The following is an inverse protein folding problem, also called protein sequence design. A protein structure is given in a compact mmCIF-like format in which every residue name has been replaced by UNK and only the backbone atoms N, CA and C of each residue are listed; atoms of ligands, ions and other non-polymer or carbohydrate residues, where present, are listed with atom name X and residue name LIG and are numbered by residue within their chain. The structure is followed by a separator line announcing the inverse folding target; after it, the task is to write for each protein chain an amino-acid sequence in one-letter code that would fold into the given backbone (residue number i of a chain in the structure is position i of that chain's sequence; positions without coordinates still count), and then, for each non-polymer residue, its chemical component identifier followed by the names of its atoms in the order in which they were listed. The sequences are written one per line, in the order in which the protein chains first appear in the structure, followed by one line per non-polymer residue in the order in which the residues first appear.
data_IF_005946830488
#
_entry.id   IF_005946830488
#
_cell.length_a   1.000
_cell.length_b   1.000
_cell.length_c   1.000
_cell.angle_alpha   90.00
_cell.angle_beta   90.00
_cell.angle_gamma   90.00
#
_symmetry.space_group_name_H-M   'P 1'
#
loop_
_entity.id
_entity.type
_entity.pdbx_description
1 polymer ?
#
# COMPACT_ATOMS: atom_id res chain seq x y z
N UNK A 1 6.85 -7.10 -26.51
CA UNK A 1 8.11 -7.46 -26.34
C UNK A 1 8.45 -7.23 -24.75
N UNK A 2 7.96 -8.15 -23.68
CA UNK A 2 8.20 -7.93 -22.39
C UNK A 2 9.98 -8.37 -22.71
N UNK A 3 10.57 -7.52 -22.16
CA UNK A 3 12.02 -7.22 -22.07
C UNK A 3 12.35 -8.54 -20.93
N UNK A 4 13.02 -9.43 -21.11
CA UNK A 4 13.59 -10.48 -19.90
C UNK A 4 14.02 -9.70 -18.98
N UNK A 5 13.79 -9.67 -17.74
CA UNK A 5 13.62 -8.67 -16.70
C UNK A 5 15.46 -9.48 -16.17
N UNK A 6 16.21 -8.16 -16.16
CA UNK A 6 17.85 -8.21 -16.25
C UNK A 6 18.41 -9.06 -15.20
N UNK A 7 19.26 -10.19 -15.18
CA UNK A 7 19.61 -10.95 -14.15
C UNK A 7 20.38 -10.13 -12.91
N UNK A 8 20.16 -9.21 -13.21
CA UNK A 8 20.70 -8.54 -11.59
C UNK A 8 20.06 -8.28 -10.46
N UNK A 9 20.39 -8.69 -9.42
CA UNK A 9 19.59 -8.43 -8.26
C UNK A 9 19.47 -7.37 -7.67
N UNK A 10 18.03 -6.72 -7.18
CA UNK A 10 17.43 -5.60 -6.44
C UNK A 10 16.69 -6.06 -5.20
N UNK A 11 17.90 -5.65 -3.87
CA UNK A 11 17.87 -5.44 -2.47
C UNK A 11 16.38 -4.78 -1.74
N UNK A 12 15.70 -3.87 -2.91
CA UNK A 12 14.90 -3.33 -1.97
C UNK A 12 13.34 -4.45 -2.84
N UNK A 13 13.03 -5.29 -3.74
CA UNK A 13 12.92 -6.47 -4.20
C UNK A 13 12.93 -7.55 -3.01
N UNK A 14 14.04 -7.39 -2.63
CA UNK A 14 13.99 -8.80 -1.25
C UNK A 14 13.41 -7.77 0.16
N UNK A 15 13.37 -6.54 0.30
CA UNK A 15 13.04 -6.31 1.68
C UNK A 15 11.46 -5.76 1.31
N UNK A 16 11.07 -5.78 0.31
CA UNK A 16 9.13 -5.91 0.26
C UNK A 16 9.18 -7.53 0.63
N UNK A 17 9.96 -8.70 -0.31
CA UNK A 17 9.70 -10.14 -0.23
C UNK A 17 9.73 -10.49 1.19
N UNK A 18 10.66 -10.20 1.91
CA UNK A 18 10.75 -10.23 3.40
C UNK A 18 9.46 -9.53 4.47
N UNK A 19 8.87 -8.32 4.27
CA UNK A 19 7.84 -7.79 4.95
C UNK A 19 6.77 -8.83 4.99
N UNK A 20 6.35 -9.12 3.19
CA UNK A 20 5.32 -9.95 3.16
C UNK A 20 5.11 -10.83 3.83
N UNK A 21 6.31 -11.78 3.97
CA UNK A 21 6.19 -12.71 5.08
C UNK A 21 6.41 -12.62 6.49
N UNK A 22 6.49 -10.81 6.85
CA UNK A 22 6.07 -10.68 8.31
C UNK A 22 7.54 -11.38 8.72
N UNK A 23 8.68 -11.57 8.08
CA UNK A 23 9.95 -11.94 8.84
C UNK A 23 10.17 -10.73 8.79
N UNK A 24 11.44 -11.25 10.02
CA UNK A 24 12.88 -10.01 10.44
C UNK A 24 14.10 -10.32 9.98
N UNK A 25 14.88 -9.93 9.72
CA UNK A 25 15.88 -9.64 8.73
C UNK A 25 17.21 -10.96 9.72
N UNK A 26 16.88 -11.22 10.85
CA UNK A 26 17.07 -12.06 11.94
C UNK A 26 16.73 -13.64 11.60
N UNK A 27 14.93 -13.43 11.23
CA UNK A 27 14.45 -15.09 10.92
C UNK A 27 14.67 -15.32 9.61
N UNK A 28 14.85 -14.57 8.75
CA UNK A 28 15.11 -14.69 6.85
C UNK A 28 16.75 -15.30 7.19
N UNK A 29 17.65 -14.84 7.81
CA UNK A 29 18.81 -15.05 7.57
C UNK A 29 18.98 -16.31 7.97
N UNK A 30 18.79 -16.85 9.51
CA UNK A 30 18.74 -17.77 9.68
C UNK A 30 18.07 -19.44 8.59
N UNK A 31 17.38 -18.40 8.55
CA UNK A 31 16.22 -19.32 7.71
C UNK A 31 17.27 -20.27 5.85
N UNK A 32 18.03 -18.96 5.50
CA UNK A 32 18.80 -19.14 4.46
C UNK A 32 20.34 -19.23 4.74
N UNK A 33 20.55 -19.11 6.30
CA UNK A 33 21.97 -19.76 6.34
C UNK A 33 23.20 -18.82 6.23
N UNK A 34 22.89 -17.70 6.48
CA UNK A 34 23.62 -16.13 6.19
C UNK A 34 23.51 -15.45 7.75
N UNK A 35 24.13 -14.37 7.65
CA UNK A 35 24.50 -13.54 8.50
C UNK A 35 22.99 -12.58 8.63
N UNK A 36 22.37 -12.06 10.24
CA UNK A 36 21.58 -10.86 9.53
C UNK A 36 22.66 -9.20 8.46
N UNK A 37 23.22 -9.06 9.34
CA UNK A 37 24.07 -8.21 8.63
C UNK A 37 24.45 -8.54 6.96
N UNK A 38 24.28 -9.73 6.70
CA UNK A 38 24.61 -9.88 5.07
C UNK A 38 22.52 -9.74 4.54
N UNK A 39 21.88 -9.62 5.46
CA UNK A 39 20.72 -9.61 4.43
C UNK A 39 20.37 -8.33 4.71
N UNK A 40 20.87 -7.45 5.50
CA UNK A 40 20.57 -5.74 5.67
C UNK A 40 21.64 -5.17 4.35
N UNK A 41 22.75 -5.78 4.35
CA UNK A 41 23.43 -5.47 2.86
C UNK A 41 22.90 -5.62 1.85
N UNK A 42 22.17 -7.14 1.26
CA UNK A 42 21.66 -7.29 0.20
C UNK A 42 20.36 -6.51 -0.16
N UNK A 43 19.79 -6.21 1.14
CA UNK A 43 18.54 -5.26 1.21
C UNK A 43 19.01 -3.83 0.67
N UNK A 44 20.19 -3.40 1.00
CA UNK A 44 21.04 -1.90 0.97
C UNK A 44 21.63 -2.01 -0.65
N UNK A 45 21.23 -2.90 -1.44
CA UNK A 45 22.08 -3.14 -2.59
C UNK A 45 23.94 -3.20 -2.41
N UNK A 46 24.32 -3.26 -0.87
CA UNK A 46 25.31 -2.88 -0.63
C UNK A 46 26.31 -4.26 -1.06
N UNK A 47 26.15 -5.46 -1.15
CA UNK A 47 26.66 -7.08 -1.67
C UNK A 47 25.56 -7.80 -2.29
N UNK A 48 25.87 -8.70 -2.94
CA UNK A 48 24.78 -9.57 -3.82
C UNK A 48 24.62 -11.00 -3.16
N UNK A 49 23.50 -11.44 -3.12
CA UNK A 49 23.47 -13.04 -2.75
C UNK A 49 23.90 -14.14 -4.10
N UNK A 50 25.01 -15.11 -3.25
CA UNK A 50 25.33 -15.95 -4.25
C UNK A 50 24.25 -16.55 -4.85
N UNK A 51 24.35 -17.25 -5.99
CA UNK A 51 22.70 -18.52 -6.83
C UNK A 51 22.64 -19.07 -5.83
N UNK A 52 23.56 -19.62 -4.74
CA UNK A 52 22.83 -20.43 -3.60
C UNK A 52 22.10 -20.03 -2.75
N UNK A 53 22.69 -18.81 -2.61
CA UNK A 53 21.52 -18.09 -1.13
C UNK A 53 20.78 -17.78 -1.76
N UNK A 54 20.74 -16.76 -3.22
CA UNK A 54 19.10 -16.82 -3.55
C UNK A 54 18.25 -17.50 -3.85
N UNK A 55 18.62 -19.11 -4.60
CA UNK A 55 17.82 -20.33 -4.55
C UNK A 55 17.54 -20.44 -3.61
N UNK A 56 17.94 -20.26 -1.94
CA UNK A 56 16.78 -20.02 -0.39
C UNK A 56 16.63 -19.74 -0.49
N UNK A 57 16.92 -18.09 -0.69
CA UNK A 57 15.43 -16.89 -0.29
C UNK A 57 14.13 -17.54 -1.23
N UNK A 58 14.35 -17.37 -2.85
CA UNK A 58 13.29 -17.90 -3.48
C UNK A 58 12.60 -18.54 -2.57
N UNK A 59 12.83 -20.05 -2.44
CA UNK A 59 11.95 -20.68 -1.71
C UNK A 59 11.79 -20.68 -0.32
N UNK A 60 12.40 -19.72 0.39
CA UNK A 60 11.89 -19.33 1.88
C UNK A 60 10.65 -18.05 1.68
N UNK A 61 10.82 -17.70 0.69
CA UNK A 61 9.76 -16.33 0.68
C UNK A 61 8.81 -17.09 -0.43
N UNK A 62 9.19 -17.75 -0.78
CA UNK A 62 7.84 -18.51 -1.81
C UNK A 62 7.46 -17.70 -2.93
N UNK A 63 8.76 -17.18 -3.78
CA UNK A 63 9.03 -16.10 -4.93
C UNK A 63 9.48 -16.21 -5.97
N UNK A 64 9.60 -16.49 -7.19
CA UNK A 64 10.45 -16.67 -8.55
C UNK A 64 11.88 -15.75 -8.35
N UNK A 65 12.46 -16.09 -8.88
CA UNK A 65 13.93 -15.85 -8.94
C UNK A 65 13.83 -14.30 -9.75
N UNK A 66 12.77 -14.18 -10.82
CA UNK A 66 12.68 -13.17 -11.51
C UNK A 66 11.84 -11.54 -10.78
N UNK A 67 11.76 -12.07 -9.66
CA UNK A 67 10.99 -11.12 -8.55
C UNK A 67 11.85 -10.15 -8.02
N UNK A 68 13.25 -11.01 -7.95
CA UNK A 68 14.32 -10.04 -7.49
C UNK A 68 15.01 -9.14 -8.65
N UNK A 69 14.76 -9.42 -9.59
CA UNK A 69 15.43 -8.84 -10.54
C UNK A 69 14.91 -7.27 -10.62
N UNK A 70 16.67 -6.45 -11.22
CA UNK A 70 16.35 -5.20 -11.31
C UNK A 70 16.04 -4.67 -12.19
N UNK A 71 15.63 -3.30 -12.44
CA UNK A 71 15.02 -2.90 -14.06
C UNK A 71 13.30 -2.71 -13.52
N UNK A 72 12.91 -2.73 -12.33
CA UNK A 72 11.48 -2.46 -12.33
C UNK A 72 11.40 -1.50 -11.02
N UNK A 73 11.36 -0.61 -10.24
CA UNK A 73 11.37 0.58 -9.71
C UNK A 73 10.27 0.05 -8.86
N UNK A 74 10.38 -0.02 -7.61
CA UNK A 74 9.44 -0.08 -6.44
C UNK A 74 9.22 1.40 -6.07
N UNK A 75 7.80 1.98 -6.18
CA UNK A 75 7.91 3.23 -5.23
C UNK A 75 7.48 2.49 -3.72
N UNK A 76 8.45 2.74 -2.87
CA UNK A 76 8.45 2.60 -1.14
C UNK A 76 7.14 4.06 -0.18
N UNK A 77 6.20 3.08 0.02
CA UNK A 77 5.47 3.83 1.21
C UNK A 77 6.31 4.42 2.23
N UNK A 78 6.12 5.42 2.56
CA UNK A 78 6.78 5.97 3.62
C UNK A 78 5.82 5.46 5.33
N UNK A 79 6.96 4.62 6.38
CA UNK A 79 6.07 4.23 7.51
C UNK A 79 5.75 5.01 8.27
N UNK A 80 5.83 6.06 8.03
CA UNK A 80 5.29 7.70 8.50
C UNK A 80 4.89 8.52 7.90
N UNK A 81 3.81 8.33 7.94
CA UNK A 81 2.38 9.54 7.63
C UNK A 81 1.40 9.86 8.66
N UNK A 82 0.83 10.77 8.53
CA UNK A 82 -0.73 10.92 9.64
C UNK A 82 -1.05 10.37 9.44
N UNK A 83 -1.87 9.86 7.89
CA UNK A 83 -2.60 8.69 7.82
C UNK A 83 -2.73 7.30 8.51
N UNK A 84 -1.21 6.80 9.07
CA UNK A 84 -0.90 5.54 9.72
C UNK A 84 -1.39 5.51 11.46
N UNK A 85 -2.57 6.69 12.01
CA UNK A 85 -2.76 6.26 12.92
C UNK A 85 -4.02 5.03 13.59
N UNK A 86 -4.91 4.46 12.64
CA UNK A 86 -4.59 3.49 12.44
C UNK A 86 -3.91 2.23 12.13
N UNK A 87 -3.18 2.33 11.86
CA UNK A 87 -1.78 0.97 12.31
C UNK A 87 -0.76 1.17 13.34
N UNK A 88 -1.24 1.97 14.37
CA UNK A 88 -0.44 2.39 15.73
C UNK A 88 -0.44 1.03 16.64
N UNK A 89 -1.93 0.48 16.68
CA UNK A 89 -2.30 -0.54 17.46
C UNK A 89 -1.27 -2.11 16.94
N UNK A 90 -1.21 -2.15 15.32
CA UNK A 90 -0.53 -3.21 15.05
C UNK A 90 0.69 -3.17 14.98
N UNK A 91 1.22 -4.36 15.26
CA UNK A 91 2.73 -5.04 15.43
C UNK A 91 3.32 -4.60 14.18
N UNK A 92 4.41 -4.22 14.37
CA UNK A 92 5.70 -3.35 13.28
C UNK A 92 5.76 -4.17 12.19
N UNK A 93 5.84 -5.33 12.35
CA UNK A 93 5.65 -6.74 11.36
C UNK A 93 4.80 -6.75 10.21
N UNK A 94 3.55 -6.41 11.06
CA UNK A 94 1.52 -6.49 10.33
C UNK A 94 1.76 -4.92 9.32
N UNK A 95 2.33 -3.57 10.02
CA UNK A 95 2.68 -2.84 9.35
C UNK A 95 3.31 -2.83 8.41
N UNK A 96 4.36 -3.35 7.80
CA UNK A 96 5.32 -3.80 7.16
C UNK A 96 4.27 -5.05 6.41
N UNK A 97 4.06 -5.66 6.69
CA UNK A 97 3.61 -6.43 5.51
C UNK A 97 2.20 -5.60 4.76
N UNK A 98 1.43 -4.65 5.35
CA UNK A 98 0.35 -3.92 5.00
C UNK A 98 1.31 -2.97 3.72
N UNK A 99 2.15 -2.29 4.13
CA UNK A 99 3.16 -1.43 2.99
C UNK A 99 3.49 -2.18 1.97
N UNK A 100 3.87 -3.32 2.45
CA UNK A 100 4.71 -4.20 1.22
C UNK A 100 3.77 -4.59 0.40
N UNK A 101 2.18 -4.73 0.70
CA UNK A 101 1.17 -5.43 -0.40
C UNK A 101 0.93 -3.86 -1.36
N UNK A 102 0.85 -2.94 -0.18
CA UNK A 102 0.92 -1.54 -1.46
C UNK A 102 1.68 -1.03 -1.94
N UNK A 103 3.03 -1.27 -1.80
CA UNK A 103 4.01 -1.54 -2.68
C UNK A 103 3.92 -1.80 -4.05
N UNK A 104 3.73 -3.16 -3.85
CA UNK A 104 3.35 -4.08 -4.66
C UNK A 104 2.09 -3.82 -5.80
N UNK A 105 1.46 -3.47 -5.32
CA UNK A 105 -0.08 -2.96 -5.59
C UNK A 105 -0.14 -1.39 -7.01
N UNK A 106 1.01 -0.65 -6.13
CA UNK A 106 1.50 0.30 -7.10
C UNK A 106 2.05 -0.34 -8.40
N UNK A 107 3.23 -1.25 -8.51
CA UNK A 107 3.77 -1.45 -9.38
C UNK A 107 2.61 -1.82 -10.05
N UNK A 108 1.68 -2.69 -9.81
CA UNK A 108 0.22 -3.01 -10.82
C UNK A 108 -0.48 -1.97 -11.33
N UNK A 109 -0.86 -0.78 -10.64
CA UNK A 109 -0.82 0.13 -10.75
C UNK A 109 -0.38 1.00 -12.10
N UNK A 110 0.54 1.23 -12.23
CA UNK A 110 1.89 2.21 -12.46
C UNK A 110 1.81 1.19 -14.15
N UNK A 111 1.93 -0.32 -14.21
CA UNK A 111 1.45 -1.26 -15.23
C UNK A 111 0.38 -0.73 -15.80
N UNK A 112 -1.03 -1.38 -15.09
CA UNK A 112 -2.12 -0.77 -16.01
C UNK A 112 -1.95 0.59 -16.58
N UNK A 113 -1.44 1.53 -15.96
CA UNK A 113 -1.41 3.39 -16.39
C UNK A 113 -0.64 3.37 -17.29
N UNK A 114 0.07 2.56 -17.79
CA UNK A 114 0.71 2.45 -18.68
C UNK A 114 -0.11 1.74 -20.36
N UNK A 115 -1.33 1.42 -20.39
CA UNK A 115 -2.00 0.47 -21.10
C UNK A 115 -3.38 1.14 -21.21
N UNK A 116 -4.23 1.65 -20.06
CA UNK A 116 -5.37 2.16 -19.41
C UNK A 116 -5.14 3.41 -18.97
N UNK A 117 -5.83 4.58 -19.43
CA UNK A 117 -5.86 5.98 -18.71
C UNK A 117 -6.68 6.23 -17.42
N UNK A 118 -6.37 5.66 -16.27
CA UNK A 118 -6.77 6.13 -14.83
C UNK A 118 -7.34 7.22 -14.72
N UNK A 119 -8.72 7.51 -14.21
CA UNK A 119 -9.41 8.66 -13.94
C UNK A 119 -8.64 9.36 -12.85
N UNK A 120 -8.65 11.26 -13.68
CA UNK A 120 -7.58 12.09 -12.87
C UNK A 120 -8.13 12.14 -11.44
N UNK A 121 -6.85 12.72 -10.60
CA UNK A 121 -7.42 12.70 -9.22
C UNK A 121 -7.75 14.02 -8.86
N UNK A 122 -9.57 13.61 -8.81
CA UNK A 122 -10.12 15.06 -8.18
C UNK A 122 -10.04 15.20 -6.69
N UNK A 123 -9.83 15.31 -5.70
CA UNK A 123 -9.96 15.74 -4.08
C UNK A 123 -10.43 17.07 -4.37
N UNK A 124 -11.61 17.47 -3.33
CA UNK A 124 -12.00 19.28 -3.61
C UNK A 124 -10.56 19.94 -2.38
N UNK A 125 -10.02 21.09 -2.58
CA UNK A 125 -9.36 21.91 -2.13
C UNK A 125 -10.35 22.08 -1.56
N UNK A 126 -10.22 22.18 0.30
CA UNK A 126 -11.09 23.06 1.09
C UNK A 126 -10.44 23.53 2.23
N UNK A 127 -10.63 25.00 2.17
CA UNK A 127 -10.08 25.72 3.62
C UNK A 127 -10.95 25.13 4.76
N UNK A 128 -9.86 24.77 5.62
CA UNK A 128 -10.57 23.96 6.46
C UNK A 128 -9.95 24.64 8.10
N UNK A 129 -10.38 25.43 9.06
CA UNK A 129 -10.14 25.91 9.72
C UNK A 129 -9.04 25.22 10.65
N UNK A 130 -8.11 26.00 11.54
CA UNK A 130 -7.02 25.10 12.06
C UNK A 130 -7.69 24.29 13.24
N UNK A 131 -9.07 24.63 14.06
CA UNK A 131 -9.43 23.47 14.64
C UNK A 131 -10.96 22.71 14.09
N UNK A 132 -10.81 21.15 13.48
CA UNK A 132 -11.76 20.81 13.06
C UNK A 132 -12.88 20.22 14.33
N UNK A 133 -14.24 21.47 13.98
CA UNK A 133 -15.49 20.87 15.00
C UNK A 133 -16.21 20.00 13.66
N UNK A 134 -17.48 19.29 14.43
CA UNK A 134 -17.99 18.22 13.82
C UNK A 134 -18.90 19.23 13.20
N UNK A 135 -19.29 20.25 12.84
CA UNK A 135 -19.75 21.31 12.01
C UNK A 135 -18.78 21.53 10.24
N UNK A 136 -17.68 21.40 10.63
CA UNK A 136 -16.53 21.79 9.45
C UNK A 136 -16.61 20.69 9.01
N UNK A 137 -16.43 19.15 9.63
CA UNK A 137 -16.54 17.98 9.00
C UNK A 137 -17.70 17.61 8.02
N UNK A 138 -18.53 18.14 8.78
CA UNK A 138 -20.28 18.05 7.92
C UNK A 138 -20.29 18.41 6.94
N UNK A 139 -19.94 20.35 6.65
CA UNK A 139 -19.11 20.93 5.69
C UNK A 139 -18.48 20.70 5.13
N UNK A 140 -17.37 19.94 5.22
CA UNK A 140 -16.38 19.33 3.99
C UNK A 140 -16.81 18.19 3.57
N UNK A 141 -17.49 17.32 4.34
CA UNK A 141 -18.35 15.78 3.33
C UNK A 141 -19.38 16.84 2.30
N UNK A 142 -20.58 17.70 2.68
CA UNK A 142 -21.06 18.06 1.80
C UNK A 142 -20.60 19.10 0.15
N UNK A 143 -19.30 20.00 0.87
CA UNK A 143 -18.67 20.39 -0.28
C UNK A 143 -17.89 19.47 -1.09
N UNK A 144 -17.07 18.21 -0.55
CA UNK A 144 -16.71 16.49 -1.30
C UNK A 144 -18.01 16.55 -2.15
N UNK A 145 -19.20 16.06 -1.72
CA UNK A 145 -20.78 15.71 -2.31
C UNK A 145 -20.84 16.66 -3.80
N UNK A 146 -20.60 18.15 -3.22
CA UNK A 146 -20.80 19.20 -4.24
C UNK A 146 -20.27 19.09 -5.76
N UNK A 147 -18.82 19.17 -5.36
CA UNK A 147 -17.00 19.00 -5.88
C UNK A 147 -17.52 18.09 -6.79
N UNK A 148 -18.45 16.62 -6.73
CA UNK A 148 -18.60 15.48 -7.51
C UNK A 148 -19.55 15.14 -7.99
N UNK A 149 -20.38 15.82 -7.86
CA UNK A 149 -21.82 16.21 -8.84
C UNK A 149 -22.52 15.13 -7.53
N UNK A 150 -22.13 14.41 -6.60
CA UNK A 150 -23.22 13.45 -5.79
C UNK A 150 -24.67 14.35 -4.94
N UNK A 151 -25.51 14.25 -5.55
CA UNK A 151 -26.86 14.24 -4.82
C UNK A 151 -26.83 14.11 -3.41
N UNK A 152 -27.59 14.60 -2.36
CA UNK A 152 -27.54 14.15 -1.05
C UNK A 152 -28.43 12.78 -0.94
N UNK A 153 -28.22 12.46 0.01
CA UNK A 153 -28.79 10.62 0.17
C UNK A 153 -27.46 9.32 0.45
N UNK A 154 -28.28 8.23 -0.29
CA UNK A 154 -26.76 7.23 -0.11
C UNK A 154 -26.27 6.81 -1.10
N UNK A 155 -24.85 6.43 -0.84
CA UNK A 155 -24.63 6.25 -2.16
C UNK A 155 -24.67 4.51 -2.65
N UNK A 156 -24.60 4.67 -3.69
CA UNK A 156 -24.50 3.24 -3.97
C UNK A 156 -23.57 1.99 -4.03
N UNK A 157 -22.10 2.69 -4.05
CA UNK A 157 -20.46 2.37 -4.15
C UNK A 157 -19.68 3.45 -3.44
N UNK A 158 -19.05 3.20 -1.97
CA UNK A 158 -18.19 4.26 -2.13
C UNK A 158 -16.97 4.09 -2.30
N UNK A 159 -16.27 3.09 -3.08
CA UNK A 159 -15.61 2.44 -3.52
C UNK A 159 -15.11 2.58 -4.97
N UNK A 160 -16.66 2.40 -5.83
CA UNK A 160 -16.74 3.12 -7.66
C UNK A 160 -16.73 4.61 -7.14
N UNK A 161 -17.05 5.17 -6.16
CA UNK A 161 -16.77 7.34 -6.53
C UNK A 161 -15.36 7.05 -6.33
N UNK A 162 -14.44 6.14 -5.13
CA UNK A 162 -13.18 6.76 -5.21
C UNK A 162 -12.54 6.67 -6.25
N UNK A 163 -12.75 5.66 -6.91
CA UNK A 163 -12.05 5.13 -8.27
C UNK A 163 -12.35 6.15 -9.26
N UNK A 164 -13.77 6.81 -9.50
CA UNK A 164 -13.85 7.49 -10.32
C UNK A 164 -13.29 8.69 -10.35
N UNK A 165 -13.03 9.12 -8.97
CA UNK A 165 -12.73 10.72 -8.93
C UNK A 165 -11.12 10.02 -8.37
N UNK A 166 -10.50 9.31 -9.01
CA UNK A 166 -8.76 8.78 -9.13
C UNK A 166 -7.97 8.39 -8.19
N UNK A 167 -8.79 8.00 -6.95
CA UNK A 167 -8.58 7.72 -5.67
C UNK A 167 -8.61 6.43 -5.71
N UNK A 168 -7.34 5.14 -5.48
CA UNK A 168 -7.13 3.84 -5.65
C UNK A 168 -7.21 3.20 -4.39
N UNK A 169 -8.40 2.10 -4.31
CA UNK A 169 -8.95 1.56 -3.57
C UNK A 169 -8.60 0.13 -3.73
N UNK A 170 -7.66 -0.31 -2.71
CA UNK A 170 -7.36 -1.85 -2.90
C UNK A 170 -7.69 -2.64 -1.43
N UNK A 171 -8.12 -3.34 -1.88
CA UNK A 171 -8.54 -4.73 -0.65
C UNK A 171 -6.79 -5.28 -0.37
N UNK A 172 -6.87 -5.83 1.32
CA UNK A 172 -5.27 -6.06 1.11
C UNK A 172 -5.57 -7.87 1.91
N UNK A 173 -5.05 -8.57 0.97
CA UNK A 173 -4.89 -10.07 1.51
C UNK A 173 -5.26 -10.57 2.23
N UNK A 174 -5.77 -11.84 2.72
CA UNK A 174 -6.34 -12.50 3.37
C UNK A 174 -5.75 -12.99 4.37
N UNK A 175 -4.44 -12.98 3.46
CA UNK A 175 -2.88 -13.29 4.67
C UNK A 175 -2.62 -12.13 5.43
N UNK A 176 -3.08 -11.17 5.00
CA UNK A 176 -3.08 -9.49 6.03
C UNK A 176 -3.44 -9.71 7.56
N UNK A 177 -2.73 -9.28 8.41
CA UNK A 177 -3.19 -9.61 9.87
C UNK A 177 -4.33 -8.60 10.08
N UNK A 178 -5.36 -9.60 10.89
CA UNK A 178 -7.05 -9.27 10.84
C UNK A 178 -6.68 -7.96 12.02
N UNK A 179 -5.56 -7.16 12.61
CA UNK A 179 -5.49 -6.52 13.45
C UNK A 179 -5.34 -4.92 12.28
N UNK A 180 -5.17 -5.43 11.51
CA UNK A 180 -4.68 -4.27 10.58
C UNK A 180 -6.07 -3.66 10.05
N UNK A 181 -6.39 -2.29 10.59
CA UNK A 181 -7.67 -1.67 9.51
C UNK A 181 -7.41 -0.88 8.26
N UNK A 182 -8.41 -0.15 7.76
CA UNK A 182 -7.89 0.44 7.28
C UNK A 182 -7.16 1.28 6.91
N UNK A 183 -6.84 2.13 5.79
CA UNK A 183 -5.77 3.32 5.97
C UNK A 183 -6.13 3.85 4.83
N UNK A 184 -5.11 4.70 4.75
CA UNK A 184 -4.91 6.01 3.32
C UNK A 184 -3.64 6.73 3.43
N UNK A 185 -3.21 6.64 2.52
CA UNK A 185 -2.03 7.08 2.21
C UNK A 185 -1.38 7.69 0.40
N UNK A 186 -0.42 8.33 0.36
CA UNK A 186 -0.48 9.22 -1.00
C UNK A 186 1.10 8.49 -1.97
N UNK A 187 0.51 8.19 -3.04
CA UNK A 187 1.62 7.67 -4.33
C UNK A 187 2.15 8.88 -5.09
N UNK A 188 3.01 9.63 -4.81
CA UNK A 188 3.22 10.78 -5.75
C UNK A 188 2.09 11.44 -5.43
N UNK A 189 1.22 11.87 -6.36
CA UNK A 189 -0.07 12.96 -6.38
C UNK A 189 -1.38 12.06 -6.29
N UNK A 190 -1.35 11.00 -6.08
CA UNK A 190 -2.09 10.18 -6.35
C UNK A 190 -2.68 8.97 -5.12
N UNK A 191 -3.98 9.81 -4.57
CA UNK A 191 -4.30 9.01 -3.44
C UNK A 191 -4.81 7.35 -3.13
N UNK A 192 -4.08 6.67 -2.37
CA UNK A 192 -4.52 4.81 -2.33
C UNK A 192 -5.55 5.21 -0.82
N UNK A 193 -6.50 4.41 -0.95
CA UNK A 193 -7.13 3.71 0.40
C UNK A 193 -7.19 2.44 0.30
N UNK A 194 -6.32 1.87 1.49
CA UNK A 194 -6.46 -0.07 1.74
C UNK A 194 -7.70 -0.54 2.78
N UNK A 195 -7.86 -1.01 2.55
CA UNK A 195 -9.47 -1.41 3.11
C UNK A 195 -8.80 -3.04 3.83
N UNK A 196 -9.57 -3.39 4.98
CA UNK A 196 -9.12 -4.45 5.75
C UNK A 196 -9.67 -5.78 4.96
N UNK A 197 -8.67 -6.95 5.12
CA UNK A 197 -8.92 -8.02 4.27
C UNK A 197 -10.20 -8.80 5.25
N UNK A 198 -10.63 -8.22 6.35
CA UNK A 198 -11.04 -9.62 7.27
C UNK A 198 -12.84 -9.31 7.86
N UNK A 199 -12.85 -7.80 7.14
CA UNK A 199 -14.48 -7.82 7.31
C UNK A 199 -15.58 -7.64 6.27
N UNK A 200 -16.00 -9.14 6.39
CA UNK A 200 -17.12 -9.56 5.10
C UNK A 200 -18.34 -9.17 5.65
N UNK A 201 -18.19 -7.66 6.86
CA UNK A 201 -19.63 -7.02 6.48
C UNK A 201 -19.27 -5.48 5.34
N UNK A 202 -20.19 -5.66 4.35
CA UNK A 202 -20.56 -4.54 3.80
C UNK A 202 -20.61 -3.46 4.14
N UNK A 203 -21.20 -3.12 5.02
CA UNK A 203 -21.42 -2.23 6.15
C UNK A 203 -20.23 -1.66 6.87
N UNK A 204 -19.44 -2.48 7.16
CA UNK A 204 -18.03 -1.80 7.81
C UNK A 204 -16.99 -1.48 6.68
N UNK A 205 -17.17 -2.00 5.50
CA UNK A 205 -16.16 -1.82 4.55
C UNK A 205 -16.57 -0.40 3.76
N UNK A 206 -17.86 -0.27 3.43
CA UNK A 206 -18.03 1.03 3.18
C UNK A 206 -18.11 2.05 4.19
N UNK A 207 -18.04 2.17 5.85
CA UNK A 207 -17.55 2.84 6.44
C UNK A 207 -16.15 3.40 6.71
N UNK A 208 -15.51 1.95 6.26
CA UNK A 208 -13.95 2.30 6.29
C UNK A 208 -13.31 3.14 4.97
N UNK A 209 -14.48 3.08 3.93
CA UNK A 209 -13.71 3.73 2.74
C UNK A 209 -14.04 4.99 3.08
N UNK A 210 -15.05 5.52 3.24
CA UNK A 210 -15.77 6.49 3.72
C UNK A 210 -14.77 7.45 4.58
N UNK A 211 -14.27 6.44 5.91
CA UNK A 211 -13.41 7.16 6.74
C UNK A 211 -11.87 7.60 6.00
N UNK A 212 -11.92 6.83 5.42
CA UNK A 212 -10.37 7.15 4.67
C UNK A 212 -10.40 8.19 3.26
N UNK A 213 -11.58 8.43 3.36
CA UNK A 213 -11.81 9.37 2.32
C UNK A 213 -11.53 10.84 3.14
N UNK A 214 -12.46 10.52 4.42
CA UNK A 214 -12.30 11.88 5.12
C UNK A 214 -10.38 12.43 5.98
N UNK A 215 -10.02 11.56 5.71
CA UNK A 215 -8.76 11.25 6.28
C UNK A 215 -7.80 12.10 4.69
N UNK A 216 -8.15 11.63 3.73
CA UNK A 216 -7.67 12.33 2.52
C UNK A 216 -8.23 13.63 1.81
N UNK A 217 -9.39 14.21 2.62
CA UNK A 217 -9.64 15.62 1.96
C UNK A 217 -9.86 16.54 3.34
N UNK A 218 -9.38 16.30 4.40
CA UNK A 218 -9.08 16.59 6.17
C UNK A 218 -7.85 16.97 6.18
N UNK A 219 -6.99 16.76 5.62
CA UNK A 219 -5.33 16.60 6.04
C UNK A 219 -4.18 16.31 4.84
#
# INVERSE_FOLDING_TARGET
TVSAAGTDFDGTRLTVARRLRRKTKATLAREVGVTPTAIAQFEKNLSKPTQSVLARLCLQLGLPREFFGAGRPLALLPASGAHFRSLRSTSATSREQALAYGELCLELVDLIGAYVDLPPVSLPELELPEELTDEAIVEAARLTRSTWGIAPGPLPSVVQTLEAHGIIALRLPVETDAAVDAFSTYSGARPLVFLSPTKDDKARSRFDAAHELGHLVLH
#
